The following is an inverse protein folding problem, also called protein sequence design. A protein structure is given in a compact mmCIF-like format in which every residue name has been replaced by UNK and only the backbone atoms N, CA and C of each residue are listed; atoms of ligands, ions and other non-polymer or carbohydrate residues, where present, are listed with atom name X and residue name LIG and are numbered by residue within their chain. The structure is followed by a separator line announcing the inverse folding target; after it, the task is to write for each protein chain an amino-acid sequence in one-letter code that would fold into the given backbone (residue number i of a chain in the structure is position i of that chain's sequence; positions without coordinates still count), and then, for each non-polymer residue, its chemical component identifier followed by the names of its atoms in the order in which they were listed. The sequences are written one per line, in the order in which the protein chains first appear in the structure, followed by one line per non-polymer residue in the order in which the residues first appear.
data_IF_148871900655
#
_entry.id   IF_148871900655
#
_cell.length_a   1.000
_cell.length_b   1.000
_cell.length_c   1.000
_cell.angle_alpha   90.00
_cell.angle_beta   90.00
_cell.angle_gamma   90.00
#
_symmetry.space_group_name_H-M   'P 1'
#
loop_
_entity.id
_entity.type
_entity.pdbx_description
1 polymer ?
#
# COMPACT_ATOMS: atom_id res chain seq x y z
N UNK A 1 5.98 -19.05 -14.70
CA UNK A 1 5.03 -19.11 -14.25
C UNK A 1 4.12 -17.39 -14.44
N UNK A 2 3.43 -17.63 -15.34
CA UNK A 2 1.95 -16.81 -15.67
C UNK A 2 1.35 -15.68 -14.96
N UNK A 3 2.36 -14.49 -15.05
CA UNK A 3 2.38 -13.86 -13.96
C UNK A 3 0.98 -13.24 -13.89
N UNK A 4 0.12 -13.43 -12.85
CA UNK A 4 -1.24 -13.02 -12.75
C UNK A 4 -1.65 -11.37 -13.58
N UNK A 5 -2.12 -11.57 -14.29
CA UNK A 5 -2.03 -9.91 -14.98
C UNK A 5 -3.72 -9.65 -14.69
N UNK A 6 -3.67 -9.35 -13.24
CA UNK A 6 -4.57 -8.38 -12.12
C UNK A 6 -5.09 -7.30 -13.02
N UNK A 7 -6.60 -7.39 -13.29
CA UNK A 7 -6.91 -6.11 -13.62
C UNK A 7 -8.26 -5.57 -12.89
N UNK A 8 -7.72 -4.58 -11.82
CA UNK A 8 -8.57 -4.45 -10.36
C UNK A 8 -10.34 -4.14 -11.07
N UNK A 9 -11.20 -4.09 -10.08
CA UNK A 9 -12.36 -4.31 -10.71
C UNK A 9 -13.05 -5.75 -9.99
N UNK A 10 -14.48 -6.39 -10.74
CA UNK A 10 -15.13 -7.31 -10.38
C UNK A 10 -14.25 -8.31 -10.52
N UNK A 11 -13.05 -8.66 -11.41
CA UNK A 11 -11.76 -9.33 -11.11
C UNK A 11 -11.13 -9.40 -10.01
N UNK A 12 -11.43 -8.29 -9.05
CA UNK A 12 -10.55 -8.04 -7.34
C UNK A 12 -11.20 -9.27 -6.78
N UNK A 13 -12.07 -9.32 -6.62
CA UNK A 13 -13.03 -10.20 -6.12
C UNK A 13 -13.02 -11.47 -6.24
N UNK A 14 -12.66 -11.60 -7.84
CA UNK A 14 -13.09 -13.17 -8.66
C UNK A 14 -12.04 -13.40 -8.42
N UNK A 15 -10.57 -12.68 -8.23
CA UNK A 15 -9.17 -13.55 -8.05
C UNK A 15 -9.20 -13.53 -6.34
N UNK A 16 -9.28 -13.09 -6.01
CA UNK A 16 -9.40 -13.22 -3.83
C UNK A 16 -10.03 -14.82 -3.92
N UNK A 17 -10.96 -15.01 -4.04
CA UNK A 17 -12.31 -15.83 -4.68
C UNK A 17 -11.52 -17.18 -4.83
N UNK A 18 -10.85 -16.86 -6.06
CA UNK A 18 -9.86 -17.84 -6.83
C UNK A 18 -9.13 -18.62 -6.63
N UNK A 19 -8.06 -17.29 -5.45
CA UNK A 19 -6.86 -17.90 -4.86
C UNK A 19 -7.42 -18.41 -3.36
N UNK A 20 -8.49 -18.95 -2.99
CA UNK A 20 -8.71 -19.14 -1.99
C UNK A 20 -8.33 -18.44 -0.46
N UNK A 21 -8.43 -16.84 -1.17
CA UNK A 21 -7.49 -15.91 0.44
C UNK A 21 -6.53 -16.25 0.45
N UNK A 22 -5.58 -16.75 -0.40
CA UNK A 22 -4.24 -16.63 -0.14
C UNK A 22 -3.14 -15.89 -1.32
N UNK A 23 -2.11 -15.86 -1.29
CA UNK A 23 -1.34 -15.27 -2.11
C UNK A 23 0.10 -15.98 -1.45
N UNK A 24 0.65 -16.33 -2.28
CA UNK A 24 2.38 -16.13 -1.35
C UNK A 24 3.35 -16.65 -2.39
N UNK A 25 4.87 -16.27 -2.10
CA UNK A 25 5.61 -15.85 -3.02
C UNK A 25 6.97 -16.05 -2.14
N UNK A 26 7.84 -16.35 -2.80
CA UNK A 26 9.63 -16.23 -2.38
C UNK A 26 10.65 -15.12 -2.79
N UNK A 27 11.72 -15.73 -2.93
CA UNK A 27 12.66 -14.90 -3.42
C UNK A 27 12.71 -14.34 -4.56
N UNK A 28 12.38 -15.30 -5.53
CA UNK A 28 12.21 -14.74 -7.34
C UNK A 28 11.24 -13.75 -7.51
N UNK A 29 10.13 -14.00 -6.99
CA UNK A 29 8.80 -12.94 -6.95
C UNK A 29 9.66 -11.63 -6.06
N UNK A 30 10.54 -11.60 -5.38
CA UNK A 30 10.96 -10.35 -4.91
C UNK A 30 11.82 -9.56 -5.67
N UNK A 31 12.58 -10.84 -6.25
CA UNK A 31 13.64 -10.06 -7.26
C UNK A 31 12.82 -9.65 -8.46
N UNK A 32 12.00 -10.24 -9.39
CA UNK A 32 11.00 -9.25 -9.81
C UNK A 32 10.06 -8.12 -9.62
N UNK A 33 9.87 -8.11 -8.48
CA UNK A 33 8.80 -6.63 -7.87
C UNK A 33 10.32 -5.94 -7.69
N UNK A 34 11.72 -6.08 -7.33
CA UNK A 34 12.18 -4.77 -7.17
C UNK A 34 12.64 -4.53 -8.35
N UNK A 35 13.13 -5.42 -9.45
CA UNK A 35 13.03 -4.56 -10.93
C UNK A 35 12.17 -4.00 -11.66
N UNK A 36 11.09 -4.28 -11.28
CA UNK A 36 10.08 -3.44 -11.68
C UNK A 36 9.25 -2.39 -11.42
N UNK A 37 9.22 -2.11 -9.75
CA UNK A 37 8.97 -1.16 -9.12
C UNK A 37 9.33 -0.48 -8.27
N UNK A 38 10.74 -0.99 -7.88
CA UNK A 38 11.86 -0.15 -6.97
C UNK A 38 12.83 0.70 -8.02
N UNK A 39 13.65 -0.25 -9.12
CA UNK A 39 14.72 0.45 -10.01
C UNK A 39 14.03 1.48 -11.17
N UNK A 40 12.68 1.09 -11.48
CA UNK A 40 11.89 2.20 -12.34
C UNK A 40 10.90 3.08 -11.77
N UNK A 41 11.53 2.87 -10.67
CA UNK A 41 10.45 4.13 -9.41
C UNK A 41 10.42 5.79 -10.69
N UNK A 42 9.30 6.52 -10.01
CA UNK A 42 9.45 8.12 -10.74
C UNK A 42 10.90 8.32 -10.18
N UNK A 43 11.66 9.30 -10.89
CA UNK A 43 12.80 10.36 -10.27
C UNK A 43 14.14 9.31 -9.87
N UNK A 44 14.31 8.18 -10.68
CA UNK A 44 15.00 7.15 -10.39
C UNK A 44 16.65 7.75 -10.58
N UNK A 45 16.48 8.16 -11.54
CA UNK A 45 17.81 9.50 -11.99
C UNK A 45 18.60 10.27 -10.71
N UNK A 46 17.77 10.97 -10.23
CA UNK A 46 17.78 12.30 -9.33
C UNK A 46 18.13 11.58 -7.92
N UNK A 47 17.55 10.26 -7.62
CA UNK A 47 17.33 10.01 -6.19
C UNK A 47 18.04 8.17 -6.20
N UNK A 48 19.03 8.27 -7.07
CA UNK A 48 19.74 6.86 -6.77
C UNK A 48 20.38 5.98 -5.77
N UNK A 49 20.64 7.18 -5.23
CA UNK A 49 21.49 6.32 -3.88
C UNK A 49 20.61 6.23 -2.87
N UNK A 50 19.16 6.26 -2.62
CA UNK A 50 18.13 5.54 -1.79
C UNK A 50 17.72 4.55 -2.73
N UNK A 51 17.39 4.51 -4.13
CA UNK A 51 17.22 3.80 -4.86
C UNK A 51 17.61 2.20 -4.45
N UNK A 52 19.29 2.48 -4.93
CA UNK A 52 20.35 1.42 -4.86
C UNK A 52 19.97 1.22 -2.99
N UNK A 53 19.80 1.66 -2.60
CA UNK A 53 20.05 1.31 -1.73
C UNK A 53 18.66 0.12 -0.80
N UNK A 54 17.47 1.00 -1.38
CA UNK A 54 16.36 0.28 -0.76
C UNK A 54 15.96 -1.24 -1.90
N UNK A 55 16.89 -1.04 -3.08
CA UNK A 55 16.81 -2.23 -3.95
C UNK A 55 17.66 -3.54 -3.41
N UNK A 56 18.58 -3.01 -3.29
CA UNK A 56 19.95 -4.27 -2.78
C UNK A 56 19.23 -4.66 -1.22
N UNK A 57 18.41 -4.06 -0.38
CA UNK A 57 17.96 -4.45 0.82
C UNK A 57 16.86 -5.64 0.27
N UNK A 58 15.68 -5.21 -0.32
CA UNK A 58 15.08 -5.71 -1.04
C UNK A 58 15.25 -6.98 -2.12
N UNK A 59 16.55 -7.21 -2.77
CA UNK A 59 16.91 -8.47 -3.43
C UNK A 59 17.63 -9.47 -1.60
N UNK A 60 17.51 -8.69 -0.96
CA UNK A 60 18.27 -9.71 0.19
C UNK A 60 17.44 -9.86 1.18
N UNK A 61 16.12 -9.66 1.25
CA UNK A 61 15.25 -9.36 2.13
C UNK A 61 14.82 -10.79 2.43
N UNK A 62 14.51 -12.31 1.64
CA UNK A 62 14.11 -13.12 1.61
C UNK A 62 15.50 -14.53 1.84
N UNK A 63 15.55 -15.22 2.10
CA UNK A 63 16.76 -16.60 1.80
C UNK A 63 16.20 -17.25 0.85
N UNK A 64 16.76 -18.34 0.49
CA UNK A 64 16.19 -19.51 -0.19
C UNK A 64 15.59 -20.42 0.89
N UNK A 65 14.11 -20.45 0.37
CA UNK A 65 13.17 -21.59 1.13
C UNK A 65 12.73 -20.76 1.67
N UNK A 66 12.37 -19.33 2.09
CA UNK A 66 11.93 -18.40 2.98
C UNK A 66 10.23 -18.52 2.19
N UNK A 67 9.27 -17.97 3.05
CA UNK A 67 8.08 -17.48 1.90
C UNK A 67 7.79 -17.27 2.83
N UNK A 68 6.73 -16.44 1.74
CA UNK A 68 5.76 -14.98 1.97
C UNK A 68 4.11 -15.73 2.13
N UNK A 69 3.44 -15.65 2.84
CA UNK A 69 2.13 -15.94 2.93
C UNK A 69 0.90 -14.81 3.55
N UNK A 70 0.49 -14.03 2.00
CA UNK A 70 -0.41 -12.91 1.90
C UNK A 70 -1.73 -13.71 2.29
N UNK A 71 -2.62 -13.38 3.42
CA UNK A 71 -4.09 -13.81 3.38
C UNK A 71 -5.17 -13.23 3.16
N UNK A 72 -5.83 -13.75 3.00
CA UNK A 72 -7.22 -12.47 3.01
C UNK A 72 -8.47 -13.44 3.83
N UNK A 73 -9.09 -13.02 4.96
CA UNK A 73 -9.81 -13.45 5.55
C UNK A 73 -10.53 -13.25 6.59
N UNK A 74 -11.46 -13.36 7.25
CA UNK A 74 -12.45 -13.33 8.19
C UNK A 74 -11.03 -13.82 9.77
N UNK A 75 -11.49 -12.59 10.86
CA UNK A 75 -10.66 -12.31 12.01
C UNK A 75 -11.45 -12.48 13.11
N UNK A 76 -11.44 -12.76 14.22
CA UNK A 76 -12.19 -12.57 15.58
C UNK A 76 -12.13 -11.59 15.78
N UNK A 77 -12.33 -10.95 16.63
CA UNK A 77 -12.56 -9.32 17.47
C UNK A 77 -11.55 -10.01 18.51
N UNK A 78 -10.39 -9.72 18.62
CA UNK A 78 -9.71 -9.64 19.94
C UNK A 78 -10.04 -8.98 20.99
N UNK A 79 -11.17 -9.63 21.98
CA UNK A 79 -11.47 -8.97 23.23
C UNK A 79 -10.38 -8.87 24.63
N UNK A 80 -8.77 -9.47 24.38
CA UNK A 80 -7.58 -9.44 24.79
C UNK A 80 -7.06 -8.29 24.93
N UNK A 81 -7.13 -7.67 23.65
CA UNK A 81 -6.89 -6.50 23.51
C UNK A 81 -7.57 -5.09 23.51
N UNK A 82 -8.36 -5.11 24.19
CA UNK A 82 -9.56 -4.13 24.36
C UNK A 82 -10.29 -3.94 23.32
N UNK A 83 -10.69 -4.75 22.51
CA UNK A 83 -11.40 -3.98 20.89
C UNK A 83 -12.81 -4.87 21.49
N UNK A 84 -13.75 -4.10 21.84
CA UNK A 84 -15.14 -4.72 21.62
C UNK A 84 -15.51 -5.52 20.34
N UNK A 85 -15.96 -6.77 20.69
CA UNK A 85 -16.94 -7.28 19.80
C UNK A 85 -17.53 -5.98 18.84
N UNK A 86 -18.12 -6.42 17.31
CA UNK A 86 -18.63 -5.17 16.65
C UNK A 86 -19.78 -5.36 17.18
N UNK A 87 -20.95 -4.55 17.70
CA UNK A 87 -22.16 -4.56 18.04
C UNK A 87 -22.89 -6.30 17.00
N UNK A 88 -22.49 -6.62 16.04
CA UNK A 88 -23.21 -7.66 15.77
C UNK A 88 -22.39 -9.45 15.73
N UNK A 89 -21.72 -9.21 16.16
CA UNK A 89 -20.57 -9.85 16.51
C UNK A 89 -20.20 -10.84 15.40
N UNK A 90 -19.92 -9.65 14.28
CA UNK A 90 -19.44 -10.97 13.10
C UNK A 90 -17.75 -10.60 12.83
N UNK A 91 -16.85 -11.53 12.66
CA UNK A 91 -16.14 -11.32 12.24
C UNK A 91 -15.75 -10.44 11.38
N UNK A 92 -14.27 -9.74 11.01
CA UNK A 92 -13.95 -8.39 10.32
C UNK A 92 -13.12 -9.09 9.13
N UNK A 93 -13.72 -8.94 8.18
CA UNK A 93 -12.45 -8.63 7.00
C UNK A 93 -10.73 -8.17 7.38
N UNK A 94 -9.94 -8.98 7.30
CA UNK A 94 -8.53 -8.84 7.51
C UNK A 94 -7.37 -9.03 6.27
N UNK A 95 -6.47 -8.55 5.97
CA UNK A 95 -5.60 -8.73 5.48
C UNK A 95 -4.18 -9.12 6.31
N UNK A 96 -3.42 -10.14 6.18
CA UNK A 96 -2.25 -10.93 6.90
C UNK A 96 -1.28 -10.98 6.29
N UNK A 97 -0.10 -10.82 6.14
CA UNK A 97 1.21 -11.16 5.88
C UNK A 97 2.07 -12.23 6.51
N UNK A 98 2.54 -13.36 6.51
CA UNK A 98 3.26 -14.35 7.50
C UNK A 98 4.51 -14.33 6.43
N UNK A 99 5.57 -14.27 7.11
CA UNK A 99 6.88 -14.76 6.72
C UNK A 99 6.83 -16.12 7.30
N UNK A 100 7.27 -17.02 6.72
CA UNK A 100 7.40 -18.79 6.95
C UNK A 100 9.06 -18.98 6.34
N UNK A 101 10.22 -19.08 7.60
CA UNK A 101 11.52 -19.01 7.16
C UNK A 101 11.60 -20.32 7.03
N UNK A 102 12.68 -20.39 6.06
CA UNK A 102 13.64 -22.40 5.80
C UNK A 102 13.45 -23.02 6.85
N UNK A 103 13.97 -22.36 7.81
CA UNK A 103 14.16 -23.54 9.35
C UNK A 103 12.94 -23.12 10.03
N UNK A 104 11.64 -22.96 9.51
CA UNK A 104 10.10 -23.33 9.85
C UNK A 104 9.69 -22.62 11.11
N UNK A 105 10.36 -21.25 11.23
CA UNK A 105 9.48 -20.32 11.91
C UNK A 105 8.89 -19.28 10.97
N UNK A 106 7.68 -18.70 12.04
CA UNK A 106 7.14 -18.27 11.32
C UNK A 106 6.63 -16.73 12.20
N UNK A 107 6.01 -15.57 11.55
CA UNK A 107 6.17 -14.55 12.06
C UNK A 107 5.11 -13.72 10.99
N UNK A 108 4.16 -13.01 11.75
CA UNK A 108 3.31 -12.05 11.61
C UNK A 108 4.16 -10.59 10.90
N UNK A 109 4.18 -10.34 9.68
CA UNK A 109 4.73 -9.47 8.99
C UNK A 109 4.19 -7.96 9.07
N UNK A 110 3.21 -7.69 8.97
CA UNK A 110 2.14 -6.82 8.83
C UNK A 110 0.56 -7.42 8.90
N UNK A 111 -0.36 -6.40 9.50
CA UNK A 111 -1.73 -7.08 9.62
C UNK A 111 -2.14 -5.58 9.17
N UNK A 112 -3.97 -5.75 8.69
CA UNK A 112 -4.36 -4.69 8.24
C UNK A 112 -5.68 -5.26 8.47
N UNK A 113 -7.53 -4.38 9.13
CA UNK A 113 -8.67 -5.01 9.12
C UNK A 113 -9.71 -3.58 8.58
N UNK A 114 -10.79 -3.96 9.01
CA UNK A 114 -11.55 -2.62 8.66
C UNK A 114 -11.45 -1.78 9.54
N UNK A 115 -11.04 -2.17 10.96
CA UNK A 115 -10.99 -1.32 12.34
C UNK A 115 -9.91 -1.01 12.39
N UNK A 116 -8.98 -1.20 11.67
CA UNK A 116 -7.61 -0.59 11.38
C UNK A 116 -7.88 1.16 11.08
N UNK A 117 -7.67 1.92 11.96
CA UNK A 117 -7.59 3.82 12.08
C UNK A 117 -6.88 4.07 10.40
N UNK A 118 -7.93 4.84 9.84
CA UNK A 118 -7.23 5.61 8.88
C UNK A 118 -6.32 6.66 9.21
N UNK A 119 -4.86 6.54 7.99
CA UNK A 119 -3.97 7.65 8.36
C UNK A 119 -4.87 9.09 8.45
N UNK A 120 -4.30 9.50 9.42
CA UNK A 120 -4.93 11.46 9.14
C UNK A 120 -4.67 12.03 8.13
N UNK A 121 -4.99 13.34 7.67
CA UNK A 121 -5.21 14.22 6.26
C UNK A 121 -3.56 14.75 6.22
N UNK A 122 -3.10 14.79 7.02
CA UNK A 122 -1.47 15.23 6.76
C UNK A 122 -0.87 14.29 6.17
N UNK A 123 -1.39 12.97 6.47
CA UNK A 123 -0.44 11.97 5.63
C UNK A 123 -1.23 11.98 4.13
N UNK A 124 -2.29 12.48 3.96
CA UNK A 124 -2.84 11.87 2.49
C UNK A 124 -1.97 13.25 1.61
N UNK A 125 -1.65 14.76 2.56
CA UNK A 125 -0.93 15.52 1.77
C UNK A 125 0.02 15.25 1.67
N UNK A 126 0.95 14.34 2.29
CA UNK A 126 2.25 13.78 2.26
C UNK A 126 2.35 13.03 1.05
N UNK A 127 1.51 11.90 1.32
CA UNK A 127 1.39 11.38 -0.32
C UNK A 127 0.72 11.77 -1.05
N UNK A 128 0.05 12.57 -1.62
CA UNK A 128 -0.07 13.61 -2.79
C UNK A 128 0.58 14.41 -2.96
N UNK A 129 1.71 15.23 -2.40
CA UNK A 129 2.51 15.98 -3.33
C UNK A 129 3.73 14.81 -3.37
N UNK A 130 4.07 13.42 -2.88
CA UNK A 130 4.67 12.87 -3.56
C UNK A 130 4.55 12.05 -5.00
N UNK A 131 2.84 12.19 -5.10
CA UNK A 131 2.12 11.65 -6.19
C UNK A 131 2.83 12.63 -7.33
N UNK A 132 2.43 14.02 -6.95
CA UNK A 132 2.47 15.36 -7.94
C UNK A 132 3.95 15.13 -8.19
N UNK A 133 4.91 14.87 -7.16
CA UNK A 133 6.39 14.77 -7.93
C UNK A 133 6.44 13.63 -8.79
N UNK A 134 5.90 12.52 -8.78
CA UNK A 134 5.74 11.30 -9.74
C UNK A 134 5.25 11.63 -11.28
N UNK A 135 4.27 12.00 -10.93
CA UNK A 135 3.76 12.76 -12.05
C UNK A 135 4.62 14.18 -12.53
N UNK A 136 5.02 14.76 -12.08
CA UNK A 136 5.93 15.86 -12.99
C UNK A 136 7.22 15.24 -13.18
N UNK A 137 7.50 13.98 -12.45
CA UNK A 137 8.86 12.96 -13.42
C UNK A 137 8.33 12.82 -14.88
N UNK A 138 7.15 12.23 -14.68
CA UNK A 138 6.66 11.29 -15.88
C UNK A 138 5.89 12.61 -17.16
N UNK A 139 5.71 13.94 -16.67
CA UNK A 139 5.56 14.63 -17.68
C UNK A 139 6.31 15.57 -18.10
N UNK A 140 8.07 15.29 -17.41
CA UNK A 140 8.56 15.90 -17.58
C UNK A 140 8.69 17.47 -17.11
N UNK A 141 7.62 17.58 -16.37
CA UNK A 141 7.93 19.66 -15.84
C UNK A 141 8.69 19.12 -14.34
N UNK A 142 8.64 20.37 -13.56
CA UNK A 142 8.60 20.93 -12.38
C UNK A 142 7.38 20.47 -11.27
N UNK A 143 7.86 20.17 -10.67
CA UNK A 143 6.94 19.94 -9.42
C UNK A 143 6.45 20.93 -8.95
N UNK A 144 4.44 21.27 -8.47
CA UNK A 144 4.17 22.35 -8.32
C UNK A 144 4.54 22.59 -6.99
N UNK A 145 4.40 23.60 -6.16
CA UNK A 145 4.43 24.10 -5.04
C UNK A 145 3.92 22.60 -4.34
N UNK A 146 4.32 22.26 -3.11
CA UNK A 146 3.66 21.35 -2.19
C UNK A 146 2.36 21.92 -1.42
N UNK A 147 1.33 21.26 -1.61
CA UNK A 147 0.36 20.83 -0.38
C UNK A 147 1.23 21.21 0.92
N UNK A 148 0.35 22.06 2.03
CA UNK A 148 0.85 22.11 3.21
C UNK A 148 0.50 20.99 3.81
N UNK A 149 2.00 20.01 4.81
CA UNK A 149 1.46 18.90 5.60
C UNK A 149 1.79 19.37 6.94
N UNK A 150 0.43 19.36 7.96
CA UNK A 150 0.87 19.72 9.64
C UNK A 150 1.70 18.32 10.13
N UNK A 151 3.17 18.67 10.49
CA UNK A 151 4.12 17.97 10.65
C UNK A 151 3.93 17.55 12.41
N UNK A 152 3.02 18.24 12.52
CA UNK A 152 2.82 18.02 14.47
C UNK A 152 1.54 17.24 14.76
N UNK A 153 1.15 16.64 13.28
CA UNK A 153 -0.71 15.68 13.45
C UNK A 153 0.22 14.21 14.12
N UNK A 154 -0.88 13.69 15.09
CA UNK A 154 -0.25 12.21 15.80
C UNK A 154 0.01 11.23 14.79
N UNK A 155 0.72 10.39 15.11
CA UNK A 155 0.92 9.23 14.59
C UNK A 155 -0.04 8.57 14.57
N UNK A 156 -0.23 7.85 13.59
CA UNK A 156 -0.96 6.54 13.42
C UNK A 156 -0.67 5.27 14.71
N UNK A 157 -1.25 4.72 15.16
CA UNK A 157 -0.61 3.42 15.65
C UNK A 157 -0.45 2.37 14.90
N UNK A 158 1.19 2.34 15.75
CA UNK A 158 2.02 1.36 14.74
C UNK A 158 1.96 -0.36 14.99
N UNK A 159 1.13 -0.49 15.54
CA UNK A 159 0.35 -1.91 16.11
C UNK A 159 -0.90 -1.83 15.92
N UNK A 160 -1.68 -3.25 15.61
CA UNK A 160 -2.53 -3.67 15.71
C UNK A 160 -2.76 -5.05 16.52
N UNK A 161 -3.80 -5.08 17.64
CA UNK A 161 -3.21 -6.47 18.35
C UNK A 161 -2.15 -7.29 18.53
N UNK A 162 -0.87 -6.91 18.71
CA UNK A 162 0.29 -6.70 19.07
C UNK A 162 0.69 -6.83 17.04
N UNK A 163 0.50 -7.13 16.59
CA UNK A 163 1.16 -6.89 15.11
C UNK A 163 1.11 -5.55 14.36
N UNK A 164 2.11 -5.60 13.44
CA UNK A 164 2.44 -4.17 13.07
C UNK A 164 1.55 -3.84 11.59
N UNK A 165 0.91 -2.32 11.71
CA UNK A 165 -0.01 -1.92 10.84
C UNK A 165 0.59 -1.74 9.63
N UNK A 166 -0.32 -1.96 8.52
CA UNK A 166 0.12 -1.86 7.25
C UNK A 166 -1.35 -0.57 6.75
N UNK A 167 -0.72 0.31 6.11
CA UNK A 167 -2.31 1.29 5.76
C UNK A 167 -3.44 0.70 5.12
N UNK A 168 -4.51 1.23 5.31
CA UNK A 168 -5.72 0.82 5.35
C UNK A 168 -5.95 0.81 3.90
N UNK A 169 -5.56 1.17 2.82
CA UNK A 169 -5.48 1.34 1.56
C UNK A 169 -5.41 -0.26 1.01
N UNK A 170 -5.17 -1.34 1.99
CA UNK A 170 -5.20 -2.53 1.98
C UNK A 170 -5.73 -3.51 2.45
N UNK A 171 -6.82 -3.23 3.04
CA UNK A 171 -7.53 -3.72 3.84
C UNK A 171 -8.37 -4.28 3.15
N UNK A 172 -9.08 -5.56 3.33
CA UNK A 172 -10.05 -6.25 2.07
C UNK A 172 -10.98 -5.71 1.82
N UNK A 173 -11.48 -4.31 2.73
CA UNK A 173 -12.90 -3.87 2.30
C UNK A 173 -12.48 -2.82 1.16
N UNK A 174 -11.19 -2.63 1.31
CA UNK A 174 -10.71 -1.61 -0.07
C UNK A 174 -9.90 -2.06 -1.38
N UNK A 175 -9.53 -2.88 -1.11
CA UNK A 175 -9.15 -4.04 -1.96
C UNK A 175 -10.65 -4.97 -2.43
N UNK A 176 -11.61 -4.87 -2.16
CA UNK A 176 -13.08 -5.32 -2.82
C UNK A 176 -13.62 -4.31 -3.54
N UNK A 177 -13.41 -3.24 -3.28
CA UNK A 177 -13.81 -1.94 -3.83
C UNK A 177 -12.92 -1.48 -4.99
N UNK A 178 -11.93 -1.72 -5.40
CA UNK A 178 -10.68 -1.38 -5.70
C UNK A 178 -11.27 -1.90 -7.51
N UNK A 179 -11.44 -0.53 -8.33
CA UNK A 179 -11.90 -0.90 -9.81
C UNK A 179 -10.44 -0.39 -10.63
N UNK A 180 -10.74 -1.56 -11.84
CA UNK A 180 -9.53 -1.06 -12.76
C UNK A 180 -8.60 0.07 -13.11
N UNK A 181 -9.36 0.84 -12.71
CA UNK A 181 -8.68 2.35 -12.46
C UNK A 181 -8.63 3.33 -11.22
N UNK A 182 -7.52 2.30 -10.64
CA UNK A 182 -7.31 2.77 -9.11
C UNK A 182 -5.93 1.89 -9.60
N UNK A 183 -4.82 2.77 -9.09
CA UNK A 183 -3.68 2.42 -9.17
C UNK A 183 -2.90 3.13 -7.53
N UNK A 184 -1.94 1.85 -7.16
CA UNK A 184 -1.58 1.96 -6.40
C UNK A 184 -0.24 2.37 -6.02
N UNK A 185 0.65 3.45 -4.61
CA UNK A 185 1.66 3.73 -5.13
C UNK A 185 2.23 3.27 -3.10
N UNK A 186 3.63 1.97 -3.28
CA UNK A 186 3.87 2.52 -2.03
C UNK A 186 5.50 2.89 -1.99
N UNK A 187 5.46 4.00 -0.76
CA UNK A 187 6.39 4.58 -0.49
C UNK A 187 8.17 3.24 -0.23
N UNK A 188 8.91 3.61 -0.87
CA UNK A 188 9.73 2.96 -0.53
C UNK A 188 11.11 2.59 0.37
N UNK A 189 11.13 3.96 0.54
CA UNK A 189 11.57 4.85 1.93
C UNK A 189 11.04 4.56 3.27
N UNK A 190 12.16 4.55 4.50
CA UNK A 190 11.42 3.82 5.69
C UNK A 190 10.71 5.25 5.96
N UNK A 191 9.46 5.13 6.30
CA UNK A 191 8.66 6.38 6.83
C UNK A 191 9.00 6.98 8.57
N UNK A 192 9.98 7.94 8.65
CA UNK A 192 10.14 8.87 10.13
C UNK A 192 9.82 9.92 10.31
N UNK A 193 8.41 9.70 9.68
CA UNK A 193 7.69 11.73 9.93
C UNK A 193 6.99 11.94 8.81
N UNK A 194 5.99 12.48 9.21
CA UNK A 194 5.63 13.58 8.42
C UNK A 194 6.54 13.97 7.22
N UNK A 195 7.76 14.87 8.04
CA UNK A 195 8.82 15.34 7.46
C UNK A 195 9.71 15.31 6.48
N UNK A 196 9.59 13.43 6.36
CA UNK A 196 10.38 12.40 5.52
C UNK A 196 9.80 12.64 3.62
N UNK A 197 10.66 12.54 3.04
CA UNK A 197 10.62 12.75 1.97
C UNK A 197 9.52 11.17 1.13
N UNK A 198 8.73 10.88 0.70
CA UNK A 198 8.46 9.83 0.33
C UNK A 198 9.52 9.51 -1.27
N UNK A 199 9.40 7.81 -1.75
CA UNK A 199 9.97 7.73 -2.88
C UNK A 199 9.30 6.66 -3.12
N UNK A 200 8.28 6.93 -3.74
CA UNK A 200 7.39 6.26 -4.50
C UNK A 200 7.44 4.98 -5.85
N UNK A 201 7.42 3.81 -5.44
CA UNK A 201 7.06 3.25 -6.38
C UNK A 201 6.70 3.63 -7.47
N UNK A 202 6.69 3.11 -8.73
CA UNK A 202 6.41 3.10 -10.05
C UNK A 202 4.54 2.48 -9.63
N UNK A 203 3.02 3.34 -10.43
CA UNK A 203 2.56 3.07 -10.32
C UNK A 203 1.48 1.53 -10.66
N UNK A 204 1.18 0.81 -9.85
CA UNK A 204 1.14 -0.83 -9.91
C UNK A 204 -0.71 -1.05 -9.52
N UNK A 205 -0.84 -2.52 -9.43
CA UNK A 205 -2.23 -3.03 -8.80
C UNK A 205 -2.45 -3.12 -7.79
N UNK A 206 -3.81 -3.15 -6.63
CA UNK A 206 -3.53 -3.68 -6.02
C UNK A 206 -2.88 -4.76 -5.17
N UNK A 207 -2.89 -6.00 -5.74
CA UNK A 207 -2.01 -6.86 -5.23
C UNK A 207 -0.28 -7.09 -5.30
N UNK A 208 0.30 -6.22 -6.26
CA UNK A 208 1.35 -5.77 -6.72
C UNK A 208 1.87 -5.27 -5.34
N UNK A 209 0.93 -3.98 -5.44
CA UNK A 209 1.31 -3.14 -3.67
C UNK A 209 1.24 -4.10 -2.69
N UNK A 210 0.42 -5.24 -2.49
CA UNK A 210 -0.08 -5.68 -1.01
C UNK A 210 1.74 -6.60 -0.89
N UNK A 211 2.59 -7.51 -2.06
CA UNK A 211 3.73 -7.90 -2.49
C UNK A 211 4.87 -7.09 -2.15
N UNK A 212 4.90 -6.04 -2.62
CA UNK A 212 5.75 -4.99 -2.74
C UNK A 212 5.67 -4.54 -1.52
N UNK A 213 4.72 -4.20 -1.19
CA UNK A 213 4.68 -3.52 0.56
C UNK A 213 5.33 -4.35 1.25
N UNK A 214 5.13 -5.75 1.47
CA UNK A 214 5.41 -7.45 2.17
C UNK A 214 6.97 -7.15 1.88
N UNK A 215 7.66 -6.61 0.46
CA UNK A 215 9.05 -7.40 0.36
C UNK A 215 9.80 -5.52 1.59
N UNK A 216 9.06 -4.72 1.02
CA UNK A 216 9.77 -3.16 1.63
C UNK A 216 9.22 -3.35 3.13
N UNK A 217 8.61 -4.22 3.84
CA UNK A 217 8.49 -4.64 5.27
C UNK A 217 9.97 -5.46 5.51
N UNK A 218 9.87 -5.85 5.44
CA UNK A 218 10.80 -7.07 5.22
C UNK A 218 12.28 -6.47 5.35
N UNK A 219 12.23 -5.51 3.99
CA UNK A 219 13.63 -4.66 3.64
C UNK A 219 13.78 -3.42 4.90
N UNK A 220 13.42 -2.75 5.40
CA UNK A 220 13.17 -1.74 6.08
C UNK A 220 13.35 -1.75 7.39
N UNK A 221 12.28 -3.09 7.81
CA UNK A 221 11.82 -3.70 9.24
C UNK A 221 10.63 -3.16 9.83
N UNK A 222 10.02 -1.86 8.94
CA UNK A 222 8.46 -1.46 9.21
C UNK A 222 7.61 -1.24 7.71
N UNK A 223 5.67 -1.58 8.21
CA UNK A 223 5.29 -1.39 7.09
C UNK A 223 5.13 -0.38 6.17
N UNK A 224 5.35 -0.12 5.24
CA UNK A 224 5.66 1.03 4.18
C UNK A 224 3.78 2.05 4.29
N UNK A 225 3.79 2.84 3.82
CA UNK A 225 2.93 3.66 3.63
C UNK A 225 2.03 3.20 2.31
N UNK A 226 1.19 2.98 2.12
CA UNK A 226 0.75 2.67 1.11
C UNK A 226 -0.73 3.22 0.96
N UNK A 227 -1.20 4.31 -0.88
CA UNK A 227 -2.10 4.55 -1.14
C UNK A 227 -2.42 4.29 -1.96
N UNK A 228 -4.16 4.44 -2.60
CA UNK A 228 -4.34 4.29 -4.29
C UNK A 228 -4.83 5.90 -4.57
N UNK A 229 -4.89 5.83 -5.75
CA UNK A 229 -5.43 7.12 -6.18
C UNK A 229 -6.07 6.09 -7.59
N UNK A 230 -7.38 6.66 -7.91
CA UNK A 230 -8.45 7.16 -8.67
C UNK A 230 -8.38 8.66 -9.08
N UNK A 231 -7.58 8.42 -10.74
CA UNK A 231 -7.34 9.92 -11.60
C UNK A 231 -8.91 10.06 -12.04
N UNK A 232 -9.73 11.04 -12.40
CA UNK A 232 -10.68 11.41 -13.19
C UNK A 232 -10.15 11.37 -14.37
N UNK A 233 -11.21 10.73 -15.27
CA UNK A 233 -11.13 11.15 -16.87
C UNK A 233 -10.12 12.05 -17.78
N UNK A 234 -10.75 13.60 -16.97
CA UNK A 234 -10.24 14.54 -17.72
C UNK A 234 -8.46 14.77 -17.02
N UNK A 235 -8.56 13.69 -16.07
CA UNK A 235 -7.12 14.36 -15.11
C UNK A 235 -5.97 13.44 -15.56
N UNK A 236 -6.74 12.34 -16.12
CA UNK A 236 -5.44 11.47 -17.07
C UNK A 236 -4.06 12.28 -17.52
N UNK A 237 -2.99 11.62 -17.97
CA UNK A 237 -2.00 12.64 -17.70
C UNK A 237 -1.52 14.42 -17.56
N UNK A 238 -2.00 14.90 -16.65
CA UNK A 238 -2.24 16.13 -16.28
C UNK A 238 -2.05 16.25 -14.54
N UNK A 239 -1.16 17.66 -14.71
CA UNK A 239 -0.87 17.83 -12.78
C UNK A 239 -1.88 17.88 -11.99
N UNK A 240 -2.58 16.88 -11.00
CA UNK A 240 -3.68 17.59 -10.26
C UNK A 240 -3.09 18.40 -8.99
N UNK A 241 -4.14 19.66 -8.98
CA UNK A 241 -3.77 20.55 -8.17
C UNK A 241 -4.80 20.32 -6.50
N UNK A 242 -5.33 19.03 -6.58
CA UNK A 242 -5.94 18.69 -5.25
C UNK A 242 -6.36 17.59 -5.21
N UNK A 243 -7.00 16.76 -4.13
CA UNK A 243 -7.55 15.52 -4.33
C UNK A 243 -8.76 15.32 -3.33
N UNK A 244 -9.55 14.54 -3.33
CA UNK A 244 -10.65 14.12 -2.86
C UNK A 244 -9.99 12.91 -1.64
N UNK A 245 -10.30 12.90 -0.47
CA UNK A 245 -9.66 12.05 0.47
C UNK A 245 -10.72 10.87 0.76
N UNK A 246 -10.85 9.70 0.48
CA UNK A 246 -11.75 8.48 0.67
C UNK A 246 -11.01 7.71 1.53
N UNK A 247 -12.70 6.92 2.02
CA UNK A 247 -11.87 5.55 2.78
C UNK A 247 -11.78 4.69 1.96
N UNK A 248 -12.35 4.39 1.61
CA UNK A 248 -12.52 3.18 0.17
C UNK A 248 -12.98 3.41 -1.44
N UNK A 249 -12.95 3.36 -2.48
CA UNK A 249 -13.76 3.57 -3.45
C UNK A 249 -14.60 4.05 -3.67
N UNK A 250 -15.60 3.60 -3.64
CA UNK A 250 -16.75 3.94 -3.43
C UNK A 250 -17.84 4.36 -2.48
N UNK A 251 -17.00 5.04 -1.81
CA UNK A 251 -17.61 5.45 -0.76
C UNK A 251 -18.34 6.51 -0.68
N UNK A 252 -20.26 5.99 -0.31
CA UNK A 252 -21.07 6.78 -0.87
C UNK A 252 -21.04 8.36 0.11
N UNK A 253 -20.39 8.65 1.06
CA UNK A 253 -20.48 9.71 1.84
C UNK A 253 -19.31 10.66 1.02
N UNK A 254 -18.55 10.06 -0.12
CA UNK A 254 -17.63 11.31 -1.09
C UNK A 254 -18.50 11.16 -2.03
N UNK A 255 -18.47 12.98 -2.25
CA UNK A 255 -19.44 13.39 -3.60
C UNK A 255 -17.53 13.02 -4.61
N UNK A 256 -18.13 12.03 -5.81
CA UNK A 256 -17.74 12.23 -6.71
C UNK A 256 -17.28 13.47 -7.48
N UNK A 257 -16.06 13.84 -8.17
CA UNK A 257 -15.97 14.96 -8.79
C UNK A 257 -15.12 14.44 -9.64
N UNK A 258 -15.24 15.23 -11.55
CA UNK A 258 -14.37 15.08 -12.37
C UNK A 258 -13.20 15.94 -12.23
N UNK A 259 -12.78 16.31 -11.41
CA UNK A 259 -11.66 17.33 -11.56
C UNK A 259 -11.23 17.47 -10.24
N UNK A 260 -10.72 16.51 -9.41
CA UNK A 260 -9.97 16.11 -8.41
C UNK A 260 -9.70 14.58 -8.44
N UNK A 261 -8.64 13.94 -8.25
CA UNK A 261 -8.67 12.47 -8.51
C UNK A 261 -8.79 12.34 -6.65
N UNK A 262 -9.27 10.72 -6.47
CA UNK A 262 -10.08 10.25 -5.21
C UNK A 262 -8.24 9.62 -4.78
N UNK A 263 -8.35 9.57 -3.36
CA UNK A 263 -7.57 9.43 -2.69
C UNK A 263 -7.69 8.27 -1.49
N UNK A 264 -6.76 7.02 -1.47
CA UNK A 264 -7.60 6.00 -0.50
C UNK A 264 -6.71 6.05 -0.05
N UNK A 265 -6.51 5.85 1.44
CA UNK A 265 -5.62 5.10 2.55
C UNK A 265 -5.98 4.68 3.74
#
# INVERSE_FOLDING_TARGET
MDRIRFIPGKEAKDQMFEANGLIYFGREVAADMADEFILRCPNAAQRWSEINIVYQTALACLSEGDRIDIRFGLRDTNEAAGLPPYPSGELIGHTWATLTAAGGGERVIWEVGRDTPPAGHPYGDRAFNAYREAVAAFLGEEPPAPLPVDTNAPAPPAEFRGNPIISRSLAPSNLYHASARMWYYVDLVPFDGLDSRPLLSRPMRAFDAVILASIITLANGKPPIVFGIRPTLDGLGKMPEGYVRALYEDDQRVEPTDKKPLLVM
#
